data_IF_307799588234
#
_entry.id   IF_307799588234
#
_cell.length_a   1.000
_cell.length_b   1.000
_cell.length_c   1.000
_cell.angle_alpha   90.00
_cell.angle_beta   90.00
_cell.angle_gamma   90.00
#
_symmetry.space_group_name_H-M   'P 1'
#
loop_
_entity.id
_entity.type
_entity.pdbx_description
1 polymer ?
#
# COMPACT_ATOMS: atom_id res chain seq x y z
N UNK A 1 -4.78 12.40 -8.07
CA UNK A 1 -3.93 11.68 -7.17
C UNK A 1 -2.02 12.24 -7.43
N UNK A 2 -1.91 12.13 -6.15
CA UNK A 2 0.17 12.71 -6.05
C UNK A 2 0.33 11.83 -5.32
N UNK A 3 0.33 9.74 -5.61
CA UNK A 3 1.15 8.90 -4.92
C UNK A 3 1.88 8.50 -5.17
N UNK A 4 2.98 8.80 -4.19
CA UNK A 4 4.46 8.52 -3.74
C UNK A 4 4.85 7.64 -3.31
N UNK A 5 5.96 6.63 -4.27
CA UNK A 5 6.68 5.75 -4.04
C UNK A 5 7.07 5.10 -2.65
N UNK A 6 6.87 4.38 -2.20
CA UNK A 6 7.46 3.71 -0.65
C UNK A 6 8.81 3.39 -0.77
N UNK A 7 9.63 4.28 0.08
CA UNK A 7 11.10 4.07 0.11
C UNK A 7 11.94 3.81 1.28
N UNK A 8 11.23 3.65 2.25
CA UNK A 8 11.13 3.52 3.90
C UNK A 8 10.10 3.41 4.82
N UNK A 9 10.25 2.68 5.93
CA UNK A 9 9.46 2.59 7.22
C UNK A 9 8.45 3.80 7.20
N UNK A 10 8.44 4.95 7.30
CA UNK A 10 7.99 6.15 7.22
C UNK A 10 6.94 6.31 6.38
N UNK A 11 7.37 5.67 5.01
CA UNK A 11 6.40 5.91 3.65
C UNK A 11 5.87 4.84 3.35
N UNK A 12 6.09 3.65 4.26
CA UNK A 12 5.42 2.73 4.48
C UNK A 12 4.23 2.36 5.52
N UNK A 13 4.29 3.32 6.72
CA UNK A 13 3.34 3.57 7.93
C UNK A 13 2.45 4.64 7.10
N UNK A 14 2.95 5.36 6.24
CA UNK A 14 1.95 6.76 6.18
C UNK A 14 0.73 5.68 4.87
N UNK A 15 1.22 4.90 3.99
CA UNK A 15 1.00 4.23 3.04
C UNK A 15 -0.03 3.26 3.67
N UNK A 16 -0.27 2.35 5.01
CA UNK A 16 -1.22 2.04 6.01
C UNK A 16 -2.08 2.71 6.24
N UNK A 17 -1.50 4.00 7.25
CA UNK A 17 -2.63 5.15 7.83
C UNK A 17 -4.01 5.79 6.22
N UNK A 18 -2.75 5.96 5.45
CA UNK A 18 -3.88 6.30 4.29
C UNK A 18 -4.94 5.41 3.67
N UNK A 19 -4.48 3.72 3.61
CA UNK A 19 -5.12 2.75 3.17
C UNK A 19 -6.49 2.14 4.23
N UNK A 20 -5.56 2.31 5.61
CA UNK A 20 -7.16 2.38 6.25
C UNK A 20 -8.19 3.27 5.97
N UNK A 21 -7.79 4.59 6.13
CA UNK A 21 -8.93 5.75 5.76
C UNK A 21 -9.85 5.48 4.24
N UNK A 22 -9.38 4.63 3.50
CA UNK A 22 -9.97 4.51 2.27
C UNK A 22 -10.53 3.30 1.82
N UNK A 23 -9.82 2.19 2.68
CA UNK A 23 -10.41 0.50 2.57
C UNK A 23 -11.36 0.51 2.43
N UNK A 24 -13.03 0.66 2.63
CA UNK A 24 -14.25 0.74 2.53
C UNK A 24 -14.57 1.33 1.38
N UNK A 25 -13.54 2.49 0.37
CA UNK A 25 -14.08 2.95 -1.17
C UNK A 25 -14.63 1.87 -1.73
N UNK A 26 -15.73 2.72 -2.08
CA UNK A 26 -16.85 2.41 -2.49
C UNK A 26 -16.10 2.04 -4.49
N UNK A 27 -16.70 0.93 -5.25
CA UNK A 27 -16.33 0.56 -6.43
C UNK A 27 -15.90 2.01 -7.52
N UNK A 28 -15.19 2.00 -8.10
CA UNK A 28 -15.65 2.96 -9.25
C UNK A 28 -15.18 4.86 -8.67
N UNK A 29 -14.96 5.05 -7.00
CA UNK A 29 -14.57 6.33 -6.60
C UNK A 29 -12.97 6.52 -7.07
N UNK A 30 -12.48 7.57 -7.04
CA UNK A 30 -11.20 7.38 -7.27
C UNK A 30 -10.35 6.96 -5.70
N UNK A 31 -10.91 7.30 -4.45
CA UNK A 31 -10.28 6.40 -3.56
C UNK A 31 -10.18 4.75 -3.69
N UNK A 32 -10.90 4.12 -4.21
CA UNK A 32 -11.07 2.95 -4.34
C UNK A 32 -9.78 2.69 -5.87
N UNK A 33 -9.90 3.25 -6.82
CA UNK A 33 -8.37 3.55 -7.69
C UNK A 33 -7.10 3.50 -6.60
N UNK A 34 -7.27 4.86 -5.60
CA UNK A 34 -6.04 5.36 -4.45
C UNK A 34 -5.94 3.52 -3.90
N UNK A 35 -6.90 3.00 -3.45
CA UNK A 35 -6.86 1.78 -2.27
C UNK A 35 -5.99 0.55 -3.35
N UNK A 36 -6.00 0.85 -4.56
CA UNK A 36 -5.36 -0.39 -5.37
C UNK A 36 -4.41 -0.20 -5.71
N UNK A 37 -3.66 1.01 -6.02
CA UNK A 37 -2.31 1.59 -6.28
C UNK A 37 -1.28 1.46 -4.27
N UNK A 38 -2.31 1.66 -3.59
CA UNK A 38 -1.79 1.65 -2.49
C UNK A 38 -1.39 0.01 -2.18
N UNK A 39 -2.19 -0.68 -2.27
CA UNK A 39 -2.24 -2.08 -2.59
C UNK A 39 -0.69 -2.51 -2.94
N UNK A 40 -0.94 -2.01 -3.88
CA UNK A 40 0.41 -2.54 -4.91
C UNK A 40 1.76 -2.05 -4.94
N UNK A 41 1.82 -1.21 -3.74
CA UNK A 41 3.34 -0.57 -3.37
C UNK A 41 3.63 -1.00 -2.21
N UNK A 42 2.74 -1.67 -1.53
CA UNK A 42 3.45 -1.75 -0.19
C UNK A 42 3.62 -3.22 -0.30
N UNK A 43 2.92 -3.94 -1.67
CA UNK A 43 3.19 -5.10 -1.84
C UNK A 43 4.73 -5.86 -2.38
N UNK A 44 4.97 -4.50 -2.89
CA UNK A 44 6.23 -4.18 -3.80
C UNK A 44 7.70 -4.26 -3.10
N UNK A 45 6.86 -3.22 -2.02
CA UNK A 45 8.22 -2.78 -0.66
C UNK A 45 8.14 -3.76 0.29
N UNK A 46 7.37 -4.46 0.81
CA UNK A 46 7.28 -5.91 1.54
C UNK A 46 7.73 -6.99 0.84
N UNK A 47 8.11 -7.25 -0.50
CA UNK A 47 8.73 -8.54 -1.10
C UNK A 47 10.24 -8.04 -0.84
N UNK A 48 10.45 -6.14 -1.12
CA UNK A 48 11.61 -6.38 -1.06
C UNK A 48 12.37 -6.39 0.27
N UNK A 49 11.93 -6.07 1.15
CA UNK A 49 12.28 -5.62 2.70
C UNK A 49 11.52 -6.65 3.63
N UNK A 50 10.56 -7.48 3.39
CA UNK A 50 9.99 -8.43 4.54
C UNK A 50 9.65 -9.78 3.88
N UNK A 51 10.56 -10.48 2.72
CA UNK A 51 9.95 -11.28 2.25
C UNK A 51 10.06 -12.59 3.07
N UNK A 52 8.73 -12.81 3.01
CA UNK A 52 8.32 -13.76 3.52
C UNK A 52 8.83 -15.75 3.44
N UNK A 53 10.09 -15.86 4.24
CA UNK A 53 10.90 -16.98 4.27
C UNK A 53 9.93 -18.20 4.33
N UNK A 54 8.85 -18.89 3.43
CA UNK A 54 8.59 -20.15 3.49
C UNK A 54 9.39 -21.08 4.46
N UNK A 55 9.87 -21.05 5.92
CA UNK A 55 10.39 -22.08 6.21
C UNK A 55 10.05 -23.52 5.86
N UNK A 56 11.04 -24.51 5.12
CA UNK A 56 10.76 -26.02 5.28
C UNK A 56 9.86 -26.41 6.00
#
# INVERSE_FOLDING_TARGET
MNIKPIRNEDDLTNAFIRLESIFQAAKGTSEAEEMEVLISLIEVYEDEYYPIKCRP
#
